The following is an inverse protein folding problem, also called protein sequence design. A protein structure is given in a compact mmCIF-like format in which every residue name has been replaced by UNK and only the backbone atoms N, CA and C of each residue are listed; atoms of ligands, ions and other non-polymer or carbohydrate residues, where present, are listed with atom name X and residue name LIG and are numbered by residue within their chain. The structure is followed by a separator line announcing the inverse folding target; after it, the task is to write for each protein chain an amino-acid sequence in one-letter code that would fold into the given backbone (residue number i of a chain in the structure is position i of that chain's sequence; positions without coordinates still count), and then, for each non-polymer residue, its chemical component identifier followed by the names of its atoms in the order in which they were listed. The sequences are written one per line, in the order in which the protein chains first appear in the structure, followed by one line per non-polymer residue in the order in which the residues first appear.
data_IF_262056921729
#
_entry.id   IF_262056921729
#
_cell.length_a   1.000
_cell.length_b   1.000
_cell.length_c   1.000
_cell.angle_alpha   90.00
_cell.angle_beta   90.00
_cell.angle_gamma   90.00
#
_symmetry.space_group_name_H-M   'P 1'
#
loop_
_entity.id
_entity.type
_entity.pdbx_description
1 polymer ?
#
# COMPACT_ATOMS: atom_id res chain seq x y z
N UNK A 1 24.05 45.55 6.20
CA UNK A 1 23.01 46.36 5.01
C UNK A 1 21.74 47.40 5.48
N UNK A 2 21.33 48.09 5.80
CA UNK A 2 19.95 48.90 6.22
C UNK A 2 19.08 48.90 4.72
N UNK A 3 18.06 47.81 4.99
CA UNK A 3 16.85 48.04 3.88
C UNK A 3 16.45 49.13 3.94
N UNK A 4 16.78 50.15 3.31
CA UNK A 4 15.65 51.01 3.02
C UNK A 4 14.85 51.54 2.26
N UNK A 5 13.78 51.29 2.71
CA UNK A 5 12.30 51.08 2.42
C UNK A 5 12.23 51.97 1.21
N UNK A 6 12.06 51.53 0.21
CA UNK A 6 11.18 52.08 -1.07
C UNK A 6 10.08 53.18 -0.45
N UNK A 7 9.68 54.16 -1.42
CA UNK A 7 8.55 55.01 -0.81
C UNK A 7 7.63 53.98 -1.16
N UNK A 8 6.59 54.30 -0.20
CA UNK A 8 5.01 53.45 -0.32
C UNK A 8 4.64 53.66 -1.64
N UNK A 9 4.12 52.90 -2.10
CA UNK A 9 3.37 53.18 -3.83
C UNK A 9 2.27 53.53 -3.07
N UNK A 10 1.49 54.94 -3.66
CA UNK A 10 0.02 55.20 -3.67
C UNK A 10 -1.12 54.00 -3.84
N UNK A 11 -0.76 52.87 -4.38
CA UNK A 11 -1.69 51.93 -4.04
C UNK A 11 -1.34 51.16 -2.91
N UNK A 12 -2.22 51.14 -1.89
CA UNK A 12 -2.36 50.68 -1.02
C UNK A 12 -1.89 48.93 -1.02
N UNK A 13 -0.99 48.20 -0.77
CA UNK A 13 -0.77 46.84 -1.36
C UNK A 13 -0.95 46.28 0.10
N UNK A 14 -1.86 47.16 1.11
CA UNK A 14 -2.43 46.27 1.78
C UNK A 14 -3.79 45.98 1.28
N UNK A 15 -3.83 44.51 0.75
CA UNK A 15 -4.98 44.05 0.08
C UNK A 15 -6.21 43.84 1.27
N UNK A 16 -7.41 44.04 0.70
CA UNK A 16 -8.92 44.02 1.71
C UNK A 16 -8.89 43.19 2.37
N UNK A 17 -9.77 43.37 3.91
CA UNK A 17 -9.75 41.75 4.75
C UNK A 17 -9.86 40.32 3.61
N UNK A 18 -10.62 39.74 2.99
CA UNK A 18 -10.06 39.05 2.17
C UNK A 18 -9.29 38.33 2.06
N UNK A 19 -8.33 39.49 1.91
CA UNK A 19 -6.74 38.83 1.31
C UNK A 19 -6.00 38.18 2.77
N UNK A 20 -6.42 38.51 3.90
CA UNK A 20 -5.79 38.38 4.96
C UNK A 20 -5.86 37.26 5.83
N UNK A 21 -4.67 36.26 5.69
CA UNK A 21 -4.48 34.76 5.65
C UNK A 21 -3.46 34.49 6.33
N UNK A 22 -2.90 35.10 7.14
CA UNK A 22 -1.43 34.79 7.83
C UNK A 22 -1.64 34.57 9.39
N UNK A 23 -2.97 35.19 9.73
CA UNK A 23 -3.33 35.51 10.98
C UNK A 23 -3.94 33.20 11.55
N UNK A 24 -4.10 32.93 10.29
CA UNK A 24 -4.51 31.18 10.27
C UNK A 24 -3.33 30.71 10.99
N UNK A 25 -1.89 30.90 10.43
CA UNK A 25 -0.51 30.02 10.34
C UNK A 25 0.49 30.62 10.79
N UNK A 26 0.26 31.56 11.46
CA UNK A 26 1.68 32.65 12.54
C UNK A 26 2.04 31.67 13.46
N UNK A 27 1.33 30.60 14.20
CA UNK A 27 2.31 29.56 15.40
C UNK A 27 2.44 28.40 14.91
N UNK A 28 3.31 27.66 15.44
CA UNK A 28 3.49 25.75 15.06
C UNK A 28 2.14 25.76 15.28
N UNK A 29 1.37 25.55 16.18
CA UNK A 29 -0.11 25.08 16.71
C UNK A 29 -1.10 25.62 15.86
N UNK A 30 -0.98 26.73 15.09
CA UNK A 30 -2.15 27.53 14.49
C UNK A 30 -2.02 26.42 13.28
N UNK A 31 -0.41 25.86 12.65
CA UNK A 31 -0.12 25.52 11.42
C UNK A 31 -1.04 23.83 11.75
N UNK A 32 -0.87 23.63 12.70
CA UNK A 32 -0.88 22.10 12.84
C UNK A 32 -2.52 21.74 12.97
N UNK A 33 -3.38 22.79 13.43
CA UNK A 33 -5.01 23.16 13.23
C UNK A 33 -5.52 23.28 12.02
N UNK A 34 -4.69 23.67 10.82
CA UNK A 34 -5.10 24.02 9.63
C UNK A 34 -5.29 22.22 9.13
N UNK A 35 -4.66 21.15 9.20
CA UNK A 35 -4.79 20.18 9.17
C UNK A 35 -6.10 18.86 9.41
N UNK A 36 -6.71 18.72 8.41
CA UNK A 36 -7.92 17.65 8.88
C UNK A 36 -7.94 16.95 9.55
N UNK A 37 -6.29 16.07 9.11
CA UNK A 37 -5.46 15.10 10.17
C UNK A 37 -4.75 15.03 10.31
N UNK A 38 -4.20 14.68 11.28
CA UNK A 38 -3.09 14.38 11.90
C UNK A 38 -2.22 13.16 11.29
N UNK A 39 -1.37 13.08 11.06
CA UNK A 39 -0.42 11.47 10.86
C UNK A 39 -0.08 10.51 12.06
N UNK A 40 -0.84 9.62 12.35
CA UNK A 40 -0.74 8.77 14.05
C UNK A 40 -0.10 7.68 13.70
N UNK A 41 0.67 7.03 14.56
CA UNK A 41 0.78 5.68 14.41
C UNK A 41 0.10 4.74 13.71
N UNK A 42 -1.13 4.31 14.45
CA UNK A 42 -1.93 3.42 13.85
C UNK A 42 -2.38 3.53 12.46
N UNK A 43 -1.89 5.10 11.94
CA UNK A 43 -2.59 5.11 10.63
C UNK A 43 -1.60 3.74 9.36
N UNK A 44 -0.84 3.43 10.00
CA UNK A 44 0.54 3.11 9.14
C UNK A 44 0.54 1.49 8.92
N UNK A 45 0.67 0.87 8.19
CA UNK A 45 0.89 -0.28 7.74
C UNK A 45 2.22 -0.81 6.88
N UNK A 46 2.90 -1.39 7.89
CA UNK A 46 4.18 -1.53 7.40
C UNK A 46 4.44 -3.04 5.86
N UNK A 47 4.56 -2.90 5.46
CA UNK A 47 4.90 -3.56 4.15
C UNK A 47 6.31 -4.72 4.29
N UNK A 48 5.95 -6.46 4.64
CA UNK A 48 6.92 -6.90 4.96
C UNK A 48 6.96 -8.05 4.00
N UNK A 49 8.61 -8.44 2.94
CA UNK A 49 8.41 -9.78 1.88
C UNK A 49 8.93 -10.52 3.19
N UNK A 50 7.82 -11.80 3.10
CA UNK A 50 8.05 -12.98 3.70
C UNK A 50 8.75 -14.58 2.52
N UNK A 51 9.90 -14.77 2.71
CA UNK A 51 10.65 -15.73 1.72
C UNK A 51 10.50 -17.08 2.99
N UNK A 52 10.35 -18.12 1.57
CA UNK A 52 10.90 -19.65 2.19
C UNK A 52 12.25 -20.07 1.72
N UNK A 53 13.25 -18.99 1.40
CA UNK A 53 14.76 -19.51 0.91
C UNK A 53 15.11 -19.90 1.67
N UNK A 54 16.42 -20.25 1.98
CA UNK A 54 17.19 -21.00 3.41
C UNK A 54 18.05 -19.87 3.89
N UNK A 55 18.53 -18.47 3.32
CA UNK A 55 19.06 -17.39 3.86
C UNK A 55 17.64 -16.64 5.01
N UNK A 56 18.15 -16.58 5.78
CA UNK A 56 17.56 -16.25 7.47
C UNK A 56 16.78 -14.27 7.02
N UNK A 57 17.46 -13.56 6.20
CA UNK A 57 17.37 -12.23 6.35
C UNK A 57 17.94 -11.60 5.13
N UNK A 58 17.56 -11.35 3.60
CA UNK A 58 18.13 -11.16 2.74
C UNK A 58 17.85 -9.66 2.18
N UNK A 59 18.66 -8.78 2.30
CA UNK A 59 18.42 -6.99 2.06
C UNK A 59 18.49 -6.91 0.31
N UNK A 60 17.50 -6.00 0.28
CA UNK A 60 17.16 -5.47 -1.07
C UNK A 60 17.76 -4.85 -1.17
N UNK A 61 18.59 -4.68 -2.65
CA UNK A 61 19.32 -3.55 -2.73
C UNK A 61 18.85 -2.29 -3.35
N UNK A 62 17.66 -2.53 -3.80
CA UNK A 62 17.24 -1.39 -5.02
C UNK A 62 15.81 -0.62 -4.20
N UNK A 63 15.39 -1.22 -2.32
CA UNK A 63 14.50 -1.10 -1.69
C UNK A 63 15.28 -0.35 -0.29
N UNK A 64 16.01 0.46 0.05
CA UNK A 64 16.20 0.52 1.10
C UNK A 64 15.93 0.22 2.51
N UNK A 65 17.03 -0.23 2.94
CA UNK A 65 16.83 -1.05 4.20
C UNK A 65 15.85 -2.04 4.41
N UNK A 66 14.80 -2.22 3.72
CA UNK A 66 13.97 -3.63 3.32
C UNK A 66 14.56 -4.90 3.15
N UNK A 67 13.84 -5.96 3.57
CA UNK A 67 14.58 -7.28 3.54
C UNK A 67 13.53 -8.22 3.06
N UNK A 68 13.61 -9.37 2.56
CA UNK A 68 13.33 -10.60 2.32
C UNK A 68 13.42 -11.56 3.65
N UNK A 69 12.51 -12.17 4.65
CA UNK A 69 12.27 -12.26 6.10
C UNK A 69 12.22 -13.68 5.70
N UNK A 70 12.82 -14.77 6.17
CA UNK A 70 12.33 -15.85 6.62
C UNK A 70 11.05 -16.02 7.92
N UNK A 71 10.40 -17.13 8.27
CA UNK A 71 9.75 -17.66 9.08
C UNK A 71 10.47 -17.37 10.43
N UNK A 72 11.91 -17.59 10.37
CA UNK A 72 12.72 -17.89 11.85
C UNK A 72 12.56 -16.74 11.95
N UNK A 73 13.08 -15.78 11.55
CA UNK A 73 13.76 -14.42 11.52
C UNK A 73 12.50 -13.19 11.79
N UNK A 74 11.29 -14.08 11.71
CA UNK A 74 9.63 -12.91 11.29
C UNK A 74 10.18 -12.32 12.75
N UNK A 75 9.85 -12.86 13.69
CA UNK A 75 9.59 -12.91 15.20
C UNK A 75 10.44 -11.97 15.86
N UNK A 76 11.75 -11.67 15.67
CA UNK A 76 12.97 -11.01 16.15
C UNK A 76 12.85 -9.32 15.31
N UNK A 77 12.52 -10.00 14.34
CA UNK A 77 12.36 -8.57 13.33
C UNK A 77 10.82 -7.96 14.09
N UNK A 78 9.85 -8.39 14.56
CA UNK A 78 8.63 -7.43 14.47
C UNK A 78 8.44 -7.05 15.88
N UNK A 79 9.52 -7.96 16.59
CA UNK A 79 9.22 -7.59 18.16
C UNK A 79 9.52 -5.98 18.27
N UNK A 80 11.04 -5.87 18.25
CA UNK A 80 11.02 -4.25 18.02
C UNK A 80 10.08 -2.82 17.72
N UNK A 81 9.52 -3.47 16.58
CA UNK A 81 8.67 -2.57 15.53
C UNK A 81 7.35 -2.36 16.43
N UNK A 82 6.75 -3.43 17.11
CA UNK A 82 5.55 -3.61 17.77
C UNK A 82 5.82 -2.79 19.27
N UNK A 83 7.05 -3.09 20.08
CA UNK A 83 7.14 -2.49 20.60
C UNK A 83 7.35 -0.47 20.91
N UNK A 84 7.39 -0.13 19.89
CA UNK A 84 8.05 0.99 19.32
C UNK A 84 5.95 1.43 18.81
N UNK A 85 4.92 0.83 18.60
CA UNK A 85 4.01 1.20 18.56
C UNK A 85 3.53 0.64 17.42
N UNK A 86 3.67 -0.09 16.22
CA UNK A 86 3.94 -0.63 14.99
C UNK A 86 2.36 -1.56 15.19
N UNK A 87 1.21 -1.33 14.76
CA UNK A 87 -0.64 -1.64 14.71
C UNK A 87 -0.75 -2.71 13.52
N UNK A 88 0.08 -2.68 12.39
CA UNK A 88 -0.38 -3.07 11.34
C UNK A 88 0.81 -3.54 10.18
N UNK A 89 0.86 -4.50 9.68
CA UNK A 89 1.62 -5.29 8.64
C UNK A 89 0.70 -5.99 7.51
N UNK A 90 1.45 -5.37 5.93
CA UNK A 90 0.74 -5.89 4.90
C UNK A 90 1.97 -7.31 4.59
N UNK A 91 1.55 -8.29 4.54
CA UNK A 91 2.65 -9.28 3.69
C UNK A 91 2.35 -9.43 2.71
N UNK A 92 3.63 -10.14 1.95
CA UNK A 92 3.94 -9.97 0.58
C UNK A 92 4.96 -11.48 0.39
N UNK A 93 4.40 -12.92 -0.14
CA UNK A 93 4.91 -13.89 -0.01
C UNK A 93 6.31 -14.10 -1.43
N UNK A 94 7.43 -14.10 -0.69
CA UNK A 94 8.24 -14.48 -1.65
C UNK A 94 9.24 -16.10 -1.94
N UNK A 95 8.35 -16.84 -3.01
CA UNK A 95 8.44 -17.82 -2.90
C UNK A 95 9.93 -18.17 -3.56
N UNK A 96 10.79 -18.81 -3.27
CA UNK A 96 12.12 -19.37 -3.74
C UNK A 96 12.68 -20.79 -4.08
N UNK A 97 11.78 -21.38 -3.12
CA UNK A 97 12.35 -22.90 -3.86
C UNK A 97 11.73 -23.05 -5.04
N UNK A 98 12.57 -24.48 -5.66
CA UNK A 98 12.42 -24.55 -7.16
C UNK A 98 11.02 -25.09 -6.92
N UNK A 99 10.47 -25.01 -8.33
CA UNK A 99 9.29 -25.09 -8.71
C UNK A 99 8.05 -24.81 -8.08
N UNK A 100 8.01 -23.75 -6.91
CA UNK A 100 7.49 -23.57 -6.10
C UNK A 100 6.52 -22.33 -7.22
N UNK A 101 7.00 -21.96 -8.27
CA UNK A 101 6.02 -21.57 -9.54
C UNK A 101 5.85 -22.35 -10.21
N UNK A 102 4.10 -22.18 -10.73
CA UNK A 102 3.19 -22.53 -11.92
C UNK A 102 2.90 -21.60 -12.79
N UNK A 103 1.39 -21.82 -13.70
CA UNK A 103 0.97 -21.07 -14.46
C UNK A 103 -0.24 -20.69 -13.41
N UNK A 104 -0.61 -21.37 -12.22
CA UNK A 104 -1.82 -21.10 -11.72
C UNK A 104 -1.64 -20.44 -10.93
N UNK A 105 -0.65 -20.31 -10.11
CA UNK A 105 -0.28 -19.91 -8.56
C UNK A 105 -0.31 -20.66 -7.79
N UNK A 106 -0.16 -21.83 -8.22
CA UNK A 106 -0.26 -22.80 -6.67
C UNK A 106 -0.03 -22.77 -5.33
N UNK A 107 1.13 -22.46 -5.39
CA UNK A 107 1.62 -22.17 -3.49
C UNK A 107 1.22 -20.58 -3.07
N UNK A 108 0.21 -19.84 -4.12
CA UNK A 108 -0.40 -18.76 -3.74
C UNK A 108 -0.87 -18.93 -2.50
N UNK A 109 -1.71 -20.04 -1.84
CA UNK A 109 -2.16 -20.80 -0.75
C UNK A 109 -1.94 -22.08 -0.10
N UNK A 110 -0.60 -22.24 -0.53
CA UNK A 110 -0.19 -23.07 0.16
C UNK A 110 0.12 -23.32 1.51
N UNK A 111 -1.04 -24.00 2.27
CA UNK A 111 -0.54 -23.95 3.98
C UNK A 111 0.75 -23.78 4.58
N UNK A 112 1.83 -24.29 4.01
CA UNK A 112 3.20 -24.24 4.20
C UNK A 112 4.10 -23.42 3.40
N UNK A 113 3.10 -22.25 2.93
CA UNK A 113 4.02 -21.67 2.57
C UNK A 113 4.50 -20.28 3.23
N UNK A 114 4.74 -18.99 2.57
CA UNK A 114 5.23 -17.79 3.37
C UNK A 114 4.16 -17.28 3.99
N UNK A 115 3.45 -16.73 3.09
CA UNK A 115 2.61 -15.81 3.68
C UNK A 115 1.49 -16.77 4.86
N UNK A 116 1.07 -17.85 4.40
CA UNK A 116 -0.10 -18.45 5.85
C UNK A 116 0.89 -19.54 6.96
N UNK A 117 1.99 -19.74 6.88
CA UNK A 117 3.16 -19.53 8.20
C UNK A 117 2.98 -17.85 9.12
N UNK A 118 3.64 -17.10 8.31
CA UNK A 118 3.22 -16.16 8.67
C UNK A 118 2.55 -15.34 9.35
N UNK A 119 1.19 -15.38 9.01
CA UNK A 119 -0.07 -15.58 9.68
C UNK A 119 0.05 -15.85 10.99
N UNK A 120 -0.20 -17.36 10.72
CA UNK A 120 0.35 -18.45 11.96
C UNK A 120 0.79 -17.91 12.95
N UNK A 121 2.02 -17.76 12.58
CA UNK A 121 3.11 -16.95 13.77
C UNK A 121 2.74 -15.80 14.34
N UNK A 122 2.15 -14.91 13.37
CA UNK A 122 2.48 -13.81 13.78
C UNK A 122 1.13 -13.49 14.60
N UNK A 123 0.16 -14.64 14.66
CA UNK A 123 -1.24 -14.41 15.57
C UNK A 123 -0.83 -15.16 17.14
N UNK A 124 -0.29 -16.24 16.86
CA UNK A 124 0.66 -16.43 18.19
C UNK A 124 1.67 -15.90 18.96
N UNK A 125 1.95 -14.83 18.05
CA UNK A 125 3.35 -14.17 19.16
C UNK A 125 3.34 -13.01 19.23
N UNK A 126 2.08 -12.00 18.61
CA UNK A 126 1.61 -10.96 18.27
C UNK A 126 0.03 -10.65 18.20
N UNK A 127 -0.61 -11.01 19.13
CA UNK A 127 -2.29 -10.82 18.95
C UNK A 127 -2.83 -9.81 19.20
N UNK A 128 -2.35 -8.48 19.17
CA UNK A 128 -3.04 -7.16 19.17
C UNK A 128 -2.04 -6.73 17.62
N UNK A 129 -1.31 -7.46 16.86
CA UNK A 129 -0.89 -6.67 15.48
C UNK A 129 -2.18 -7.26 14.41
N UNK A 130 -2.53 -5.96 13.66
CA UNK A 130 -3.28 -6.44 12.56
C UNK A 130 -3.03 -6.66 11.57
N UNK A 131 -3.47 -7.75 10.72
CA UNK A 131 -3.05 -8.54 9.91
C UNK A 131 -3.68 -8.06 8.10
N UNK A 132 -2.38 -7.88 7.84
CA UNK A 132 -2.84 -7.57 5.88
C UNK A 132 -2.68 -8.61 5.22
N UNK A 133 -2.95 -8.99 4.80
CA UNK A 133 -2.47 -9.90 3.57
C UNK A 133 -2.65 -9.53 1.96
N UNK A 134 -1.64 -8.77 0.87
CA UNK A 134 -1.66 -8.96 -0.39
C UNK A 134 -2.44 -10.38 -0.94
N UNK A 135 -3.45 -9.95 -1.87
CA UNK A 135 -3.84 -11.29 -2.74
C UNK A 135 -3.58 -10.88 -4.12
N UNK A 136 -2.81 -11.66 -4.71
CA UNK A 136 -2.21 -11.81 -6.04
C UNK A 136 -1.37 -12.47 -6.45
N UNK A 137 -1.45 -13.21 -7.73
CA UNK A 137 -0.85 -14.83 -8.31
C UNK A 137 0.66 -14.34 -8.53
N UNK A 138 0.96 -13.00 -9.16
CA UNK A 138 2.19 -12.71 -9.66
C UNK A 138 3.15 -12.76 -8.86
N UNK A 139 3.07 -13.22 -6.83
CA UNK A 139 4.67 -13.72 -6.69
C UNK A 139 4.47 -15.18 -7.08
N UNK A 140 3.63 -15.53 -7.75
CA UNK A 140 3.49 -17.30 -7.67
C UNK A 140 3.14 -18.04 -8.49
N UNK A 141 3.34 -17.20 -9.62
CA UNK A 141 3.24 -17.60 -11.57
C UNK A 141 4.55 -17.63 -11.96
N UNK A 142 4.41 -18.52 -12.92
CA UNK A 142 5.79 -18.76 -13.94
C UNK A 142 6.04 -17.93 -15.02
N UNK A 143 5.15 -16.84 -15.11
CA UNK A 143 4.91 -15.98 -15.84
C UNK A 143 4.83 -14.44 -15.37
N UNK A 144 4.74 -14.46 -14.20
CA UNK A 144 4.99 -13.32 -13.25
C UNK A 144 3.18 -12.07 -13.56
N UNK A 145 2.83 -13.00 -13.68
CA UNK A 145 1.29 -12.02 -14.50
C UNK A 145 0.46 -12.01 -12.73
N UNK A 146 -0.43 -10.85 -12.85
CA UNK A 146 -1.32 -11.57 -11.79
C UNK A 146 -2.31 -11.97 -11.64
N UNK A 147 -2.96 -13.21 -12.97
CA UNK A 147 -3.89 -13.93 -13.00
C UNK A 147 -3.46 -14.42 -14.02
N UNK A 148 -4.55 -16.17 -14.21
CA UNK A 148 -3.98 -16.83 -15.26
C UNK A 148 -4.56 -16.45 -16.55
N UNK A 149 -3.42 -17.09 -17.73
CA UNK A 149 -3.75 -16.34 -19.07
C UNK A 149 -4.12 -17.51 -19.68
N UNK A 150 -4.59 -17.25 -20.76
CA UNK A 150 -5.08 -18.42 -21.95
C UNK A 150 -4.12 -17.69 -22.60
N UNK A 151 -4.25 -19.21 -23.65
CA UNK A 151 -3.30 -19.54 -24.68
C UNK A 151 -2.52 -18.08 -25.55
N UNK A 152 -3.49 -17.30 -25.69
CA UNK A 152 -2.98 -15.93 -26.58
C UNK A 152 -2.16 -15.28 -25.65
N UNK A 153 -1.82 -15.55 -24.37
CA UNK A 153 -1.10 -14.99 -22.88
C UNK A 153 -1.64 -13.83 -22.69
N UNK A 154 -3.30 -13.37 -23.40
CA UNK A 154 -4.59 -12.41 -22.42
C UNK A 154 -5.07 -13.07 -21.39
N UNK A 155 -5.32 -11.98 -20.05
CA UNK A 155 -5.47 -12.29 -19.09
C UNK A 155 -7.46 -12.89 -18.96
N UNK A 156 -7.04 -14.43 -18.54
CA UNK A 156 -7.67 -15.19 -18.15
C UNK A 156 -8.99 -14.59 -16.73
N UNK A 157 -9.85 -13.87 -17.20
CA UNK A 157 -10.47 -12.54 -15.70
C UNK A 157 -11.51 -14.14 -14.97
N UNK A 158 -12.07 -14.94 -15.82
CA UNK A 158 -12.83 -15.79 -14.94
C UNK A 158 -12.15 -16.62 -14.21
N UNK A 159 -11.17 -17.39 -14.77
CA UNK A 159 -10.46 -18.29 -13.91
C UNK A 159 -9.59 -17.74 -12.84
N UNK A 160 -9.24 -16.74 -13.09
CA UNK A 160 -8.01 -15.38 -12.20
C UNK A 160 -9.01 -14.91 -11.18
N UNK A 161 -10.10 -14.75 -11.16
CA UNK A 161 -10.94 -14.28 -10.08
C UNK A 161 -11.83 -15.15 -9.04
N UNK A 162 -11.99 -16.52 -9.58
CA UNK A 162 -11.94 -17.87 -8.90
C UNK A 162 -10.49 -18.35 -7.72
N UNK A 163 -9.72 -18.13 -8.60
CA UNK A 163 -8.45 -18.27 -8.11
C UNK A 163 -8.01 -17.55 -6.98
N UNK A 164 -8.49 -16.15 -7.24
CA UNK A 164 -7.63 -14.93 -6.28
C UNK A 164 -8.37 -15.44 -4.94
N UNK A 165 -9.68 -15.72 -5.55
CA UNK A 165 -11.24 -15.65 -4.27
C UNK A 165 -10.60 -16.53 -3.62
N UNK A 166 -10.20 -18.21 -4.15
CA UNK A 166 -9.62 -18.94 -2.91
C UNK A 166 -8.22 -18.67 -2.52
N UNK A 167 -7.52 -17.88 -2.92
CA UNK A 167 -6.36 -17.45 -2.14
C UNK A 167 -6.29 -16.75 -0.79
N UNK A 168 -7.43 -15.39 -1.23
CA UNK A 168 -7.98 -14.76 -0.03
C UNK A 168 -8.71 -15.64 0.67
N UNK A 169 -9.64 -16.57 0.88
CA UNK A 169 -10.26 -17.59 1.47
C UNK A 169 -9.20 -18.19 2.33
N UNK A 170 -8.15 -18.71 2.04
CA UNK A 170 -7.26 -19.74 2.53
C UNK A 170 -6.47 -18.49 3.56
N UNK A 171 -6.19 -17.66 3.15
CA UNK A 171 -5.61 -16.66 3.85
C UNK A 171 -6.51 -16.17 5.27
N UNK A 172 -7.60 -15.34 5.09
CA UNK A 172 -8.45 -15.53 5.78
C UNK A 172 -8.67 -16.43 7.17
N UNK A 173 -8.95 -17.51 6.66
CA UNK A 173 -9.39 -18.98 7.22
C UNK A 173 -7.69 -19.42 8.16
N UNK A 174 -6.70 -18.83 7.22
CA UNK A 174 -5.53 -19.04 8.37
C UNK A 174 -5.27 -18.11 9.34
N UNK A 175 -6.50 -16.82 9.10
CA UNK A 175 -6.43 -16.14 10.55
C UNK A 175 -5.96 -14.40 10.29
N UNK A 176 -5.88 -14.35 9.02
CA UNK A 176 -5.48 -12.62 8.55
C UNK A 176 -6.74 -12.27 9.00
N UNK A 177 -6.33 -10.47 9.49
CA UNK A 177 -7.80 -9.87 9.76
C UNK A 177 -8.39 -9.01 8.54
N UNK A 178 -7.12 -8.59 7.26
CA UNK A 178 -7.75 -8.27 5.92
C UNK A 178 -7.05 -8.70 4.80
N UNK A 179 -7.91 -9.00 3.51
CA UNK A 179 -7.47 -9.29 2.73
C UNK A 179 -7.03 -8.52 1.79
N UNK A 180 -6.29 -8.21 0.95
CA UNK A 180 -6.22 -6.91 -0.13
C UNK A 180 -5.75 -7.36 -1.20
N UNK A 181 -7.08 -7.53 -2.15
CA UNK A 181 -6.88 -7.79 -3.37
C UNK A 181 -6.04 -6.64 -4.31
N UNK A 182 -4.69 -7.34 -5.50
CA UNK A 182 -4.19 -6.11 -5.65
C UNK A 182 -4.13 -6.44 -7.07
N UNK A 183 -4.96 -7.60 -8.04
CA UNK A 183 -4.86 -8.23 -8.82
C UNK A 183 -5.45 -7.18 -10.14
N UNK A 184 -5.93 -6.59 -9.62
CA UNK A 184 -7.01 -5.66 -10.74
C UNK A 184 -7.75 -6.56 -12.13
N UNK A 185 -7.94 -7.96 -11.45
CA UNK A 185 -9.34 -8.30 -12.46
C UNK A 185 -10.66 -8.04 -12.23
N UNK A 186 -11.76 -8.13 -12.64
CA UNK A 186 -13.20 -7.13 -13.12
C UNK A 186 -13.37 -7.74 -11.70
N UNK A 187 -14.30 -7.52 -11.44
CA UNK A 187 -15.59 -8.35 -10.65
C UNK A 187 -14.81 -8.91 -9.35
N UNK A 188 -13.74 -9.21 -8.91
CA UNK A 188 -12.87 -9.74 -7.87
C UNK A 188 -13.13 -9.55 -6.50
N UNK A 189 -13.68 -8.28 -6.27
CA UNK A 189 -14.58 -8.20 -5.20
C UNK A 189 -15.46 -8.48 -4.46
N UNK A 190 -16.30 -8.33 -5.74
CA UNK A 190 -17.71 -9.35 -5.45
C UNK A 190 -17.55 -10.62 -4.92
N UNK A 191 -17.03 -11.65 -5.88
CA UNK A 191 -16.06 -12.68 -5.68
C UNK A 191 -15.77 -13.02 -4.11
N UNK A 192 -14.91 -12.32 -4.30
CA UNK A 192 -14.44 -12.69 -2.61
C UNK A 192 -14.63 -12.43 -1.62
N UNK A 193 -16.01 -11.09 -1.46
CA UNK A 193 -16.93 -10.85 -0.89
C UNK A 193 -18.42 -11.80 -0.47
N UNK A 194 -18.65 -12.34 -1.78
CA UNK A 194 -19.69 -14.00 -1.56
C UNK A 194 -18.84 -15.03 -1.19
N UNK A 195 -17.67 -15.57 -1.30
CA UNK A 195 -16.94 -16.37 -0.80
C UNK A 195 -16.69 -16.23 0.65
N UNK A 196 -16.99 -15.02 1.17
CA UNK A 196 -16.41 -14.35 2.74
C UNK A 196 -17.69 -14.60 3.49
N UNK A 197 -19.03 -14.53 2.40
CA UNK A 197 -19.91 -14.83 3.53
C UNK A 197 -20.52 -16.10 3.41
N UNK A 198 -20.16 -16.98 2.23
CA UNK A 198 -20.45 -18.18 2.12
C UNK A 198 -19.68 -18.92 3.05
N UNK A 199 -18.31 -18.72 3.52
CA UNK A 199 -17.65 -19.53 4.63
C UNK A 199 -17.86 -18.97 6.13
N UNK A 200 -19.14 -17.94 5.86
CA UNK A 200 -19.68 -17.52 7.49
C UNK A 200 -18.30 -16.57 7.66
N UNK A 201 -17.64 -15.85 7.43
CA UNK A 201 -16.48 -15.33 8.14
C UNK A 201 -16.16 -13.53 7.44
N UNK A 202 -16.84 -13.58 6.49
CA UNK A 202 -17.30 -12.01 6.22
C UNK A 202 -17.26 -11.00 7.68
N UNK A 203 -17.67 -11.20 8.36
CA UNK A 203 -17.80 -10.36 9.62
C UNK A 203 -16.71 -10.29 10.42
N UNK A 204 -15.39 -11.00 10.04
CA UNK A 204 -14.34 -10.89 10.63
C UNK A 204 -13.55 -11.06 9.48
N UNK A 205 -13.36 -10.36 8.45
CA UNK A 205 -12.75 -10.05 7.55
C UNK A 205 -12.78 -9.11 7.18
N UNK A 206 -11.85 -8.34 6.58
CA UNK A 206 -11.69 -6.75 6.47
C UNK A 206 -11.48 -7.15 4.72
N UNK A 207 -12.29 -6.54 3.84
CA UNK A 207 -11.76 -6.63 2.75
C UNK A 207 -11.11 -4.99 1.58
N UNK A 208 -9.90 -4.60 1.82
CA UNK A 208 -9.28 -3.81 1.51
C UNK A 208 -8.94 -3.64 -0.39
N UNK A 209 -9.94 -3.27 -0.75
CA UNK A 209 -9.57 -3.17 -2.41
C UNK A 209 -8.42 -2.69 -3.37
N UNK A 210 -7.47 -2.75 -3.75
CA UNK A 210 -6.36 -1.82 -4.37
C UNK A 210 -7.45 -1.37 -6.04
N UNK A 211 -9.01 -0.35 -5.36
CA UNK A 211 -9.75 -0.17 -6.05
C UNK A 211 -8.98 0.94 -7.68
N UNK A 212 -7.86 1.66 -6.90
CA UNK A 212 -7.38 2.70 -8.21
C UNK A 212 -5.79 1.99 -8.49
N UNK A 213 -5.62 0.83 -8.84
CA UNK A 213 -4.09 0.35 -8.88
C UNK A 213 -3.36 0.95 -10.49
N UNK A 214 -2.89 1.64 -10.14
CA UNK A 214 -2.36 2.24 -12.45
C UNK A 214 -1.17 1.40 -12.25
N UNK A 215 -1.07 1.13 -13.75
CA UNK A 215 0.03 1.03 -14.41
C UNK A 215 1.51 1.94 -14.76
N UNK A 216 2.82 1.84 -14.22
CA UNK A 216 3.64 2.64 -14.42
C UNK A 216 4.98 2.57 -13.92
N UNK A 217 5.90 3.18 -13.82
CA UNK A 217 7.38 2.63 -13.37
C UNK A 217 7.97 2.61 -11.87
N UNK A 218 6.64 3.22 -10.73
CA UNK A 218 7.15 3.35 -9.39
C UNK A 218 7.18 1.84 -8.84
N UNK A 219 7.41 0.72 -9.37
CA UNK A 219 6.95 -0.27 -8.72
C UNK A 219 8.68 -1.09 -9.22
N UNK A 220 9.41 -0.81 -9.80
CA UNK A 220 11.10 -1.70 -10.15
C UNK A 220 11.43 -1.77 -9.04
N UNK A 221 11.53 -1.16 -7.51
CA UNK A 221 12.10 -1.87 -6.25
C UNK A 221 11.74 -3.01 -5.70
N UNK A 222 9.74 -2.86 -5.60
CA UNK A 222 8.95 -3.72 -5.66
C UNK A 222 9.34 -5.63 -6.11
N UNK A 223 9.27 -5.45 -7.46
CA UNK A 223 9.43 -6.03 -8.26
C UNK A 223 10.67 -7.02 -7.85
N UNK A 224 11.65 -6.62 -7.41
CA UNK A 224 12.88 -7.34 -6.76
C UNK A 224 12.62 -7.17 -5.34
N UNK A 225 11.99 -6.90 -4.66
CA UNK A 225 12.09 -7.40 -3.58
C UNK A 225 10.98 -8.51 -3.17
N UNK A 226 10.14 -8.46 -4.42
CA UNK A 226 8.75 -9.71 -4.59
C UNK A 226 9.35 -11.18 -5.61
N UNK A 227 10.20 -10.58 -6.15
CA UNK A 227 10.57 -11.93 -7.58
C UNK A 227 9.55 -11.63 -8.19
N UNK A 228 8.68 -10.65 -8.71
CA UNK A 228 7.38 -10.68 -9.22
C UNK A 228 7.40 -9.88 -10.93
N UNK A 229 8.94 -9.87 -11.06
CA UNK A 229 8.89 -9.07 -12.73
C UNK A 229 8.02 -9.78 -13.53
N UNK A 230 7.39 -9.47 -14.46
CA UNK A 230 6.48 -10.39 -15.68
C UNK A 230 8.11 -10.65 -16.84
N UNK A 231 7.49 -11.79 -17.06
CA UNK A 231 8.68 -12.67 -18.08
C UNK A 231 8.60 -12.62 -19.43
N UNK A 232 6.97 -11.47 -19.75
CA UNK A 232 6.77 -11.02 -20.95
C UNK A 232 5.58 -10.08 -21.27
N UNK A 233 6.00 -9.17 -21.83
CA UNK A 233 4.60 -8.30 -21.79
C UNK A 233 4.57 -7.24 -20.59
N UNK A 234 3.27 -6.56 -20.61
CA UNK A 234 3.40 -5.71 -19.64
C UNK A 234 2.03 -5.64 -18.77
N UNK A 235 1.34 -5.52 -17.71
CA UNK A 235 0.52 -5.13 -17.21
C UNK A 235 -0.71 -4.15 -17.13
N UNK A 236 -0.27 -3.27 -18.10
CA UNK A 236 -1.31 -2.53 -18.96
C UNK A 236 -2.83 -2.78 -19.32
N UNK A 237 -3.12 -3.55 -19.45
CA UNK A 237 -4.30 -4.33 -20.21
C UNK A 237 -5.69 -4.59 -19.10
N UNK A 238 -4.60 -4.61 -17.54
CA UNK A 238 -5.79 -4.84 -16.16
C UNK A 238 -5.53 -3.60 -15.11
N UNK A 239 -3.80 -3.34 -15.06
CA UNK A 239 -3.53 -1.40 -14.00
C UNK A 239 -3.79 -0.84 -14.83
N UNK A 240 -4.33 0.43 -14.21
CA UNK A 240 -4.83 1.47 -14.73
C UNK A 240 -4.06 2.01 -15.87
N UNK A 241 -4.57 2.75 -17.00
CA UNK A 241 -3.19 3.63 -17.48
C UNK A 241 -3.40 5.13 -17.22
N UNK A 242 -2.35 5.68 -17.00
CA UNK A 242 -2.06 6.82 -15.38
C UNK A 242 -2.97 8.18 -15.96
N UNK A 243 -3.03 8.18 -17.03
CA UNK A 243 -4.15 9.19 -17.14
C UNK A 243 -5.72 9.24 -17.24
N UNK A 244 -5.93 7.64 -16.88
CA UNK A 244 -6.98 7.00 -16.59
C UNK A 244 -8.13 7.76 -15.57
N UNK A 245 -8.03 8.83 -15.79
CA UNK A 245 -9.29 9.47 -14.05
C UNK A 245 -9.88 8.76 -14.11
N UNK A 246 -11.07 8.65 -15.28
CA UNK A 246 -12.24 8.39 -15.42
C UNK A 246 -12.57 6.70 -15.20
N UNK A 247 -11.96 6.34 -15.47
CA UNK A 247 -11.75 4.66 -15.20
C UNK A 247 -11.35 4.51 -13.65
N UNK A 248 -10.75 5.61 -13.02
CA UNK A 248 -10.18 4.94 -11.48
C UNK A 248 -11.44 5.39 -11.01
N UNK A 249 -12.03 6.43 -11.37
CA UNK A 249 -13.77 6.49 -10.39
C UNK A 249 -14.52 5.74 -10.97
N UNK A 250 -14.84 5.15 -11.52
CA UNK A 250 -15.86 3.95 -11.53
C UNK A 250 -14.99 2.24 -11.12
N UNK A 251 -13.82 2.01 -11.43
CA UNK A 251 -13.23 1.08 -10.23
C UNK A 251 -13.87 1.70 -8.85
N UNK A 252 -13.36 2.31 -8.28
CA UNK A 252 -13.59 2.47 -7.01
C UNK A 252 -15.34 2.89 -6.68
N UNK A 253 -15.91 3.32 -7.63
CA UNK A 253 -17.44 3.18 -7.28
C UNK A 253 -17.98 1.67 -7.17
N UNK A 254 -16.96 0.97 -8.19
CA UNK A 254 -17.51 -0.85 -8.89
C UNK A 254 -16.99 -1.52 -7.60
N UNK A 255 -16.26 -0.95 -6.63
CA UNK A 255 -15.50 -1.82 -5.88
C UNK A 255 -16.25 -1.43 -4.37
N UNK A 256 -17.10 -0.01 -4.13
CA UNK A 256 -17.65 -0.21 -3.19
C UNK A 256 -18.90 -0.50 -3.38
N UNK A 257 -19.63 -1.03 -4.54
CA UNK A 257 -20.80 -2.00 -4.61
C UNK A 257 -20.43 -3.39 -4.61
N UNK A 258 -19.61 -3.68 -5.01
CA UNK A 258 -19.03 -5.20 -5.00
C UNK A 258 -19.04 -5.35 -3.19
N UNK A 259 -18.70 -4.76 -2.12
CA UNK A 259 -18.30 -5.00 -0.99
C UNK A 259 -17.40 -4.93 -0.15
N UNK A 260 -16.31 -3.66 -1.03
CA UNK A 260 -15.16 -3.51 -0.45
C UNK A 260 -15.51 -2.69 1.17
N UNK A 261 -14.56 -2.90 2.22
CA UNK A 261 -14.75 -2.14 3.13
C UNK A 261 -13.67 -1.07 3.36
N UNK A 262 -12.72 -0.81 2.37
CA UNK A 262 -11.84 -0.21 2.31
C UNK A 262 -11.23 0.09 0.83
N UNK A 263 -11.34 1.36 0.40
CA UNK A 263 -10.58 1.76 -0.86
C UNK A 263 -8.99 1.76 -0.85
N UNK A 264 -8.06 1.83 -1.46
CA UNK A 264 -6.87 1.91 -2.21
C UNK A 264 -6.27 1.88 -3.36
N UNK A 265 -5.77 3.41 -3.11
CA UNK A 265 -5.09 3.92 -4.13
C UNK A 265 -3.71 3.91 -4.49
N UNK A 266 -3.11 3.20 -5.19
CA UNK A 266 -1.98 2.84 -5.60
C UNK A 266 -0.94 3.37 -7.10
N UNK A 267 0.12 3.93 -7.46
CA UNK A 267 0.86 4.78 -6.38
C UNK A 267 0.07 5.89 -5.56
N UNK A 268 0.82 6.30 -4.47
CA UNK A 268 0.33 7.65 -3.75
C UNK A 268 0.70 9.05 -4.23
N UNK A 269 1.99 9.28 -3.94
CA UNK A 269 1.99 10.56 -4.00
C UNK A 269 2.28 11.15 -5.99
N UNK A 270 2.15 10.35 -6.71
CA UNK A 270 1.58 10.66 -8.19
C UNK A 270 0.43 10.35 -8.01
N UNK A 271 -0.51 10.34 -7.27
CA UNK A 271 -2.04 10.54 -7.63
C UNK A 271 -3.20 10.75 -6.93
N UNK A 272 -2.33 12.00 -5.72
CA UNK A 272 -2.94 12.44 -4.61
C UNK A 272 -4.38 12.92 -5.54
N UNK A 273 -4.76 13.38 -6.90
CA UNK A 273 -6.03 13.75 -6.76
C UNK A 273 -6.78 12.37 -7.13
N UNK A 274 -6.11 11.11 -6.93
CA UNK A 274 -6.98 9.98 -7.42
C UNK A 274 -7.58 9.61 -5.61
N UNK A 275 -6.64 10.23 -5.03
CA UNK A 275 -7.02 9.75 -3.50
C UNK A 275 -8.16 10.76 -3.14
N UNK A 276 -8.07 12.41 -3.62
CA UNK A 276 -8.91 12.97 -2.94
C UNK A 276 -10.87 12.53 -3.89
N UNK A 277 -10.23 12.23 -5.52
CA UNK A 277 -11.59 11.26 -5.81
C UNK A 277 -11.87 10.17 -4.86
N UNK A 278 -11.25 9.32 -4.58
CA UNK A 278 -11.59 7.99 -3.76
C UNK A 278 -12.48 8.61 -2.80
N UNK A 279 -11.73 9.68 -1.83
CA UNK A 279 -12.54 10.06 -0.65
C UNK A 279 -13.61 11.11 -0.60
N UNK A 280 -14.04 11.59 -2.13
CA UNK A 280 -15.04 12.20 -2.98
C UNK A 280 -16.37 11.01 -2.38
N UNK A 281 -16.01 10.00 -3.70
CA UNK A 281 -16.86 9.20 -3.93
C UNK A 281 -17.01 7.94 -2.35
N UNK A 282 -16.33 7.69 -1.83
CA UNK A 282 -16.24 6.67 -1.07
C UNK A 282 -16.17 7.43 0.49
N UNK A 283 -16.75 8.44 0.83
CA UNK A 283 -16.68 9.64 1.85
C UNK A 283 -16.86 8.75 3.24
N UNK A 284 -17.53 7.42 2.87
CA UNK A 284 -18.81 7.02 4.28
C UNK A 284 -17.46 5.76 5.00
N UNK A 285 -16.41 5.37 3.79
CA UNK A 285 -14.98 4.51 4.17
C UNK A 285 -13.26 4.94 4.33
N UNK A 286 -12.85 4.15 5.07
CA UNK A 286 -11.48 4.30 4.92
C UNK A 286 -10.76 4.21 3.31
N UNK A 287 -9.92 5.30 3.09
CA UNK A 287 -9.15 5.66 1.99
C UNK A 287 -7.65 5.25 2.69
N UNK A 288 -7.22 3.86 1.75
CA UNK A 288 -5.86 3.74 2.06
C UNK A 288 -4.70 4.21 0.88
N UNK A 289 -4.12 4.46 1.31
CA UNK A 289 -2.67 5.11 -0.18
C UNK A 289 -1.62 4.50 0.31
N UNK A 290 -1.09 3.55 -1.11
CA UNK A 290 0.22 2.71 -0.83
C UNK A 290 1.35 3.62 -1.26
N UNK A 291 2.61 4.73 -0.68
CA UNK A 291 3.50 5.12 -0.89
C UNK A 291 4.27 3.65 -1.11
N UNK A 292 4.07 3.74 -2.54
CA UNK A 292 5.13 2.06 -3.21
C UNK A 292 6.80 2.99 -3.29
N UNK A 293 7.23 1.44 -3.66
CA UNK A 293 8.75 1.24 -3.53
C UNK A 293 9.46 1.94 -4.45
N UNK A 294 8.99 2.82 -5.54
CA UNK A 294 9.72 3.65 -5.99
C UNK A 294 9.96 5.02 -5.33
N UNK A 295 8.37 5.29 -5.09
CA UNK A 295 8.65 6.86 -4.38
C UNK A 295 9.39 7.10 -3.10
N UNK A 296 9.01 5.70 -2.04
CA UNK A 296 10.13 5.22 -0.92
C UNK A 296 11.99 5.41 -1.22
N UNK A 297 12.23 5.06 -2.58
CA UNK A 297 13.22 5.12 -2.94
C UNK A 297 13.81 6.30 -3.73
N UNK A 298 13.13 6.81 -4.26
CA UNK A 298 13.08 7.92 -4.83
C UNK A 298 13.50 9.12 -3.86
N UNK A 299 12.74 9.54 -3.03
CA UNK A 299 13.04 9.80 -1.69
C UNK A 299 14.37 9.71 -0.86
N UNK A 300 14.81 8.34 -0.98
CA UNK A 300 16.06 8.39 -0.39
C UNK A 300 16.79 8.66 -1.09
N UNK A 301 16.94 8.68 -2.57
CA UNK A 301 18.00 9.07 -3.59
C UNK A 301 17.81 10.42 -3.56
N UNK A 302 17.05 11.58 -3.16
CA UNK A 302 16.78 12.49 -3.08
C UNK A 302 17.70 12.81 -1.90
N UNK A 303 17.18 12.65 -0.92
CA UNK A 303 18.46 12.87 0.46
C UNK A 303 19.44 12.37 0.14
N UNK A 304 19.97 11.50 -0.17
CA UNK A 304 21.38 10.77 -0.07
C UNK A 304 22.16 12.28 -1.26
N UNK A 305 21.55 12.37 -2.34
CA UNK A 305 21.75 13.68 -3.09
C UNK A 305 21.69 14.96 -2.55
N UNK A 306 21.14 15.09 -1.67
CA UNK A 306 21.76 16.47 -0.54
C UNK A 306 20.69 17.37 -1.21
N UNK A 307 19.37 16.89 -2.21
CA UNK A 307 17.89 17.65 -2.28
C UNK A 307 17.21 18.31 -1.19
N UNK A 308 17.28 17.43 -0.38
CA UNK A 308 16.11 17.54 0.98
C UNK A 308 16.36 16.87 2.39
N UNK A 309 16.04 17.32 3.14
CA UNK A 309 16.36 16.08 4.36
C UNK A 309 15.31 15.12 4.07
N UNK A 310 15.61 13.74 4.84
CA UNK A 310 15.04 12.65 4.66
C UNK A 310 13.70 12.70 5.34
N UNK A 311 13.78 13.47 6.67
CA UNK A 311 13.00 13.25 7.70
C UNK A 311 11.49 13.99 7.32
N UNK A 312 12.66 15.48 6.72
CA UNK A 312 11.28 16.42 6.17
C UNK A 312 10.47 16.00 5.11
N UNK A 313 11.10 15.44 3.96
CA UNK A 313 10.32 14.79 3.03
C UNK A 313 9.54 13.80 3.22
N UNK A 314 9.77 12.89 4.28
CA UNK A 314 9.14 11.73 4.61
C UNK A 314 7.51 12.13 5.02
N UNK A 315 7.69 13.10 5.79
CA UNK A 315 6.52 13.56 6.71
C UNK A 315 5.73 14.39 5.30
N UNK A 316 6.61 15.41 5.02
CA UNK A 316 5.78 16.27 3.90
C UNK A 316 5.20 15.04 2.50
N UNK A 317 5.45 14.50 2.14
CA UNK A 317 5.11 13.03 1.58
C UNK A 317 3.72 12.42 1.63
N UNK A 318 3.99 12.18 3.16
CA UNK A 318 2.52 11.33 4.11
C UNK A 318 1.94 12.34 4.32
N UNK A 319 2.31 13.61 4.64
CA UNK A 319 1.46 14.83 5.33
C UNK A 319 0.19 14.75 3.91
N UNK A 320 0.85 15.16 2.56
CA UNK A 320 0.21 14.77 0.78
C UNK A 320 -0.92 14.26 1.03
N UNK A 321 -0.30 12.92 1.44
CA UNK A 321 -1.67 11.41 1.50
C UNK A 321 -2.29 12.08 2.22
N UNK A 322 -2.19 12.36 3.70
CA UNK A 322 -3.27 12.19 4.40
C UNK A 322 -3.91 13.83 3.64
N UNK A 323 -3.65 14.82 3.80
CA UNK A 323 -4.47 16.07 2.84
C UNK A 323 -5.36 15.54 2.05
N UNK A 324 -4.98 14.58 1.24
CA UNK A 324 -5.75 14.25 -0.06
C UNK A 324 -6.74 13.62 0.69
N UNK A 325 -7.34 12.86 1.65
CA UNK A 325 -8.25 12.18 2.18
C UNK A 325 -7.48 10.57 2.77
N UNK A 326 -6.89 10.50 2.58
CA UNK A 326 -6.30 9.16 3.06
C UNK A 326 -6.11 8.69 4.43
N UNK A 327 -6.65 8.12 5.00
CA UNK A 327 -7.02 7.63 6.52
C UNK A 327 -6.10 6.45 6.88
N UNK A 328 -5.47 5.77 5.77
CA UNK A 328 -4.30 4.52 6.04
C UNK A 328 -3.30 4.85 5.38
N UNK A 329 -2.23 5.06 5.52
CA UNK A 329 -0.71 4.82 4.81
C UNK A 329 0.02 3.63 4.84
N UNK A 330 -0.14 2.79 3.56
CA UNK A 330 1.08 1.48 3.45
C UNK A 330 2.22 2.37 3.10
N UNK A 331 3.34 2.00 3.77
CA UNK A 331 4.71 2.75 3.60
C UNK A 331 5.99 1.91 3.98
N UNK A 332 6.87 2.56 3.29
CA UNK A 332 8.00 1.46 3.86
C UNK A 332 8.83 2.51 4.77
N UNK A 333 8.24 3.89 5.11
CA UNK A 333 8.74 4.92 6.16
C UNK A 333 8.35 4.50 7.02
N UNK A 334 7.69 3.46 7.75
CA UNK A 334 6.79 2.95 8.33
C UNK A 334 7.93 2.57 10.27
N UNK A 335 8.82 1.91 10.01
CA UNK A 335 9.77 2.07 10.76
C UNK A 335 10.17 2.94 11.46
N UNK A 336 10.57 4.27 10.06
CA UNK A 336 11.11 5.61 11.12
C UNK A 336 9.99 6.59 11.70
N UNK A 337 8.85 6.58 11.35
CA UNK A 337 7.96 7.00 11.60
C UNK A 337 7.27 6.72 12.78
N UNK A 338 7.82 4.88 13.50
CA UNK A 338 7.69 4.69 14.81
C UNK A 338 8.21 5.33 15.83
N UNK A 339 9.81 5.60 15.14
CA UNK A 339 10.55 6.50 15.82
C UNK A 339 10.29 8.16 16.10
N UNK A 340 9.91 8.71 14.76
CA UNK A 340 9.50 10.02 14.65
C UNK A 340 8.30 10.42 15.40
N UNK A 341 7.16 9.87 15.61
CA UNK A 341 5.82 10.37 15.97
C UNK A 341 6.51 10.14 17.25
N UNK A 342 5.92 11.06 17.94
CA UNK A 342 5.58 11.00 19.49
C UNK A 342 4.59 10.16 20.12
N UNK A 343 4.76 9.50 21.19
CA UNK A 343 4.12 8.45 21.58
C UNK A 343 2.46 9.11 22.30
#
# INVERSE_FOLDING_TARGET
MSYTSTAATSVSISGGISSQLHGGYFHPLARSWQAERQLTKSMLIYPIFITDGDDDMVPVASLPGQHQISISRLTGFLEPLVRKGLRSVMLFGVPMKAGSKDALGSAADDPQGPVIQGIRLIKRRFPQLFICTDVCLCEYTSHGHCGILRDDGSLNNQLSVDRISDVAIAYAKAGAHCVAPSDMNDGRIRAIKLKLIEEGIAHKTLLMSYSAKFSGCLYGPFRDAAGSAPSFGDRKCYQLPPGGRGLARRALVRDIGEGADILMVKPANQYLDIISDAKELGRDLPVAAYQVSGEYAMIHAGAKAGVFDLKAMAFESTESILRAGATIVVSYFTPQFLDWLES
#
